data_IF_477561437248
#
_entry.id   IF_477561437248
#
_cell.length_a   1.000
_cell.length_b   1.000
_cell.length_c   1.000
_cell.angle_alpha   90.00
_cell.angle_beta   90.00
_cell.angle_gamma   90.00
#
_symmetry.space_group_name_H-M   'P 1'
#
loop_
_entity.id
_entity.type
_entity.pdbx_description
1 polymer ?
#
# COMPACT_ATOMS: atom_id res chain seq x y z
N UNK A 1 40.12 -7.70 6.91
CA UNK A 1 38.71 -6.76 6.32
C UNK A 1 37.90 -6.13 7.56
N UNK A 2 37.62 -4.94 7.94
CA UNK A 2 36.58 -4.29 8.92
C UNK A 2 35.51 -4.89 8.43
N UNK A 3 35.02 -5.46 9.68
CA UNK A 3 33.24 -5.56 9.91
C UNK A 3 32.74 -4.45 9.60
N UNK A 4 31.53 -4.25 8.62
CA UNK A 4 30.69 -3.63 8.59
C UNK A 4 29.44 -4.00 9.42
N UNK A 5 29.27 -2.93 10.59
CA UNK A 5 27.73 -3.18 11.31
C UNK A 5 26.65 -3.18 10.39
N UNK A 6 25.67 -3.95 10.13
CA UNK A 6 24.59 -3.60 9.78
C UNK A 6 23.94 -2.38 10.68
N UNK A 7 23.17 -1.71 9.37
CA UNK A 7 22.80 -0.25 9.50
C UNK A 7 21.91 -0.65 10.40
N UNK A 8 21.29 0.50 11.39
CA UNK A 8 20.05 1.00 12.01
C UNK A 8 19.00 0.32 11.14
N UNK A 9 18.19 -0.69 12.11
CA UNK A 9 16.87 -0.90 11.22
C UNK A 9 16.41 -0.32 10.06
N UNK A 10 15.96 -0.46 8.93
CA UNK A 10 15.29 0.91 8.11
C UNK A 10 14.41 1.47 8.97
N UNK A 11 14.03 2.59 8.76
CA UNK A 11 13.14 3.60 8.99
C UNK A 11 11.31 2.72 8.98
N UNK A 12 10.78 2.28 9.87
CA UNK A 12 9.80 1.61 9.82
C UNK A 12 8.37 2.74 9.87
N UNK A 13 7.80 2.84 8.57
CA UNK A 13 6.23 3.43 7.92
C UNK A 13 5.63 2.54 9.00
N UNK A 14 4.57 3.56 10.04
CA UNK A 14 3.31 3.44 10.40
C UNK A 14 2.41 4.70 9.71
N UNK A 15 1.20 4.05 9.21
CA UNK A 15 0.41 4.97 9.25
C UNK A 15 -1.14 4.38 9.80
N UNK A 16 -1.34 5.54 10.25
CA UNK A 16 -2.72 5.70 10.88
C UNK A 16 -3.88 6.45 10.05
N UNK A 17 -5.20 5.48 9.75
CA UNK A 17 -5.92 6.13 9.17
C UNK A 17 -7.15 5.68 9.69
N UNK A 18 -8.43 6.77 9.04
CA UNK A 18 -9.59 5.89 9.66
C UNK A 18 -10.37 5.47 8.32
N UNK A 19 -10.84 4.01 8.22
CA UNK A 19 -12.15 3.66 6.92
C UNK A 19 -13.02 3.77 6.87
N UNK A 20 -13.66 3.50 6.07
CA UNK A 20 -15.27 3.54 5.97
C UNK A 20 -15.58 2.91 7.00
N UNK A 21 -17.11 3.96 7.68
CA UNK A 21 -17.75 4.01 8.72
C UNK A 21 -16.69 4.18 10.22
N UNK A 22 -16.04 4.82 9.77
CA UNK A 22 -14.97 5.59 10.99
C UNK A 22 -14.55 4.62 11.88
N UNK A 23 -13.93 3.28 10.79
CA UNK A 23 -13.44 2.31 11.58
C UNK A 23 -11.72 2.41 11.20
N UNK A 24 -10.98 2.26 12.58
CA UNK A 24 -9.39 2.76 12.61
C UNK A 24 -8.83 1.43 12.24
N UNK A 25 -7.83 2.22 11.02
CA UNK A 25 -6.50 1.06 10.53
C UNK A 25 -5.73 2.19 11.23
N UNK A 26 -4.59 0.86 11.43
CA UNK A 26 -3.45 1.05 11.65
C UNK A 26 -2.74 -0.12 11.00
N UNK A 27 -1.83 0.65 9.92
CA UNK A 27 -0.61 -0.45 8.87
C UNK A 27 0.84 0.23 8.92
N UNK A 28 1.63 -0.78 9.16
CA UNK A 28 3.33 -0.33 9.16
C UNK A 28 4.03 -1.08 7.75
N UNK A 29 4.93 -0.92 7.51
CA UNK A 29 6.29 -1.32 6.47
C UNK A 29 5.47 -1.04 5.09
N UNK A 30 5.48 -2.24 4.80
CA UNK A 30 5.10 -1.88 2.94
C UNK A 30 3.52 -1.99 2.72
N UNK A 31 2.61 -2.48 3.77
CA UNK A 31 1.24 -2.17 3.64
C UNK A 31 0.91 -0.91 4.15
N UNK A 32 1.57 -0.04 4.91
CA UNK A 32 1.23 1.26 4.74
C UNK A 32 1.96 2.17 3.82
N UNK A 33 3.06 2.14 3.40
CA UNK A 33 2.94 2.66 2.12
C UNK A 33 2.40 2.39 0.94
N UNK A 34 1.88 1.03 0.87
CA UNK A 34 0.68 0.49 -0.18
C UNK A 34 -0.26 1.38 0.24
N UNK A 35 -0.50 1.43 1.32
CA UNK A 35 -2.25 2.35 1.76
C UNK A 35 -2.23 4.11 1.32
N UNK A 36 -0.81 4.03 1.62
CA UNK A 36 -0.09 5.64 1.20
C UNK A 36 -0.58 6.12 -0.49
N UNK A 37 0.28 4.74 -1.09
CA UNK A 37 0.40 5.05 -2.55
C UNK A 37 -1.28 4.72 -3.02
N UNK A 38 -2.22 4.03 -2.86
CA UNK A 38 -3.71 4.11 -2.80
C UNK A 38 -4.16 5.13 -2.79
N UNK A 39 -4.34 5.94 -1.29
CA UNK A 39 -4.97 7.47 -1.37
C UNK A 39 -4.53 8.19 -2.21
N UNK A 40 -3.24 8.29 -2.33
CA UNK A 40 -2.58 9.38 -3.35
C UNK A 40 -3.05 9.39 -4.90
N UNK A 41 -3.19 7.80 -5.44
CA UNK A 41 -3.58 7.80 -6.73
C UNK A 41 -4.31 7.72 -6.69
N UNK A 42 -5.94 7.56 -5.44
CA UNK A 42 -7.43 7.91 -5.43
C UNK A 42 -8.03 7.08 -6.36
N UNK A 43 -8.81 7.51 -6.95
CA UNK A 43 -9.53 6.80 -7.90
C UNK A 43 -8.60 6.55 -9.44
N UNK A 44 -7.05 6.85 -9.89
CA UNK A 44 -6.56 6.29 -10.58
C UNK A 44 -6.03 4.87 -10.60
N UNK A 45 -5.92 4.60 -9.24
CA UNK A 45 -5.52 3.09 -8.64
C UNK A 45 -3.91 2.98 -9.09
N UNK A 46 -3.72 2.09 -8.58
CA UNK A 46 -2.15 1.90 -9.04
C UNK A 46 -1.33 0.50 -9.67
N UNK A 47 -1.04 -0.08 -10.52
CA UNK A 47 -0.14 -0.80 -10.88
C UNK A 47 0.87 -1.77 -10.04
N UNK A 48 1.10 -2.89 -10.19
CA UNK A 48 2.52 -3.61 -9.79
C UNK A 48 3.82 -2.46 -10.28
N UNK A 49 3.76 -2.32 -11.87
CA UNK A 49 4.46 -1.98 -12.43
C UNK A 49 4.84 -0.35 -12.03
N UNK A 50 3.82 0.52 -11.69
CA UNK A 50 4.36 1.60 -11.00
C UNK A 50 4.96 1.75 -9.69
N UNK A 51 4.91 0.83 -9.09
CA UNK A 51 5.32 0.89 -7.68
C UNK A 51 6.27 -0.24 -7.55
N UNK A 52 6.92 -0.57 -8.93
CA UNK A 52 7.58 -2.02 -8.62
C UNK A 52 9.29 -1.59 -8.21
N UNK A 53 9.60 -0.48 -7.63
CA UNK A 53 10.60 -0.21 -7.09
C UNK A 53 10.92 -0.83 -5.72
N UNK A 54 9.30 -0.85 -4.92
CA UNK A 54 9.47 -1.31 -3.70
C UNK A 54 8.25 -2.22 -3.52
N UNK A 55 7.09 -2.22 -4.26
CA UNK A 55 5.93 -3.18 -4.10
C UNK A 55 5.86 -4.97 -4.42
N UNK A 56 7.00 -5.21 -4.70
CA UNK A 56 7.76 -7.00 -5.06
C UNK A 56 6.29 -7.83 -4.79
N UNK A 57 5.40 -7.82 -3.24
CA UNK A 57 4.14 -8.44 -3.23
C UNK A 57 3.08 -7.64 -3.17
N UNK A 58 2.73 -6.61 -4.23
CA UNK A 58 1.48 -5.97 -3.95
C UNK A 58 0.31 -6.45 -3.88
N UNK A 59 -0.04 -7.70 -4.29
CA UNK A 59 -1.01 -8.54 -4.43
C UNK A 59 -1.43 -9.01 -2.74
N UNK A 60 -0.09 -9.64 -1.94
CA UNK A 60 -0.18 -9.49 -0.55
C UNK A 60 -0.10 -8.29 -0.34
N UNK A 61 -0.15 -7.15 -0.32
CA UNK A 61 -0.33 -6.13 0.42
C UNK A 61 -1.43 -5.73 0.42
N UNK A 62 -2.56 -5.94 -0.77
CA UNK A 62 -3.78 -5.51 -1.25
C UNK A 62 -4.47 -7.08 -0.25
N UNK A 63 -4.53 -7.84 -0.54
CA UNK A 63 -5.25 -8.80 0.18
C UNK A 63 -5.59 -8.64 1.76
N UNK A 64 -4.01 -8.11 2.51
CA UNK A 64 -4.54 -7.56 3.60
C UNK A 64 -4.83 -6.23 4.22
N UNK A 65 -4.67 -5.41 3.43
CA UNK A 65 -5.87 -3.79 3.24
C UNK A 65 -7.56 -4.63 3.02
N UNK A 66 -7.78 -5.29 2.34
CA UNK A 66 -9.16 -5.92 2.18
C UNK A 66 -9.20 -6.41 2.89
N UNK A 67 -8.79 -7.59 3.71
CA UNK A 67 -9.36 -8.70 4.54
C UNK A 67 -9.45 -8.31 5.82
N UNK A 68 -8.29 -7.33 6.41
CA UNK A 68 -8.07 -7.10 7.85
C UNK A 68 -8.29 -5.77 8.03
N UNK A 69 -8.99 -5.00 6.95
CA UNK A 69 -9.27 -3.55 7.23
C UNK A 69 -10.45 -2.97 6.38
N UNK A 70 -11.02 -4.52 5.77
CA UNK A 70 -12.34 -4.56 4.86
C UNK A 70 -12.38 -3.17 3.88
N UNK A 71 -11.13 -2.71 3.02
CA UNK A 71 -11.22 -1.55 2.35
C UNK A 71 -11.78 -2.31 0.85
N UNK A 72 -12.61 -1.66 0.38
CA UNK A 72 -12.89 -2.01 -1.06
C UNK A 72 -11.66 -1.23 -2.12
N UNK A 73 -11.19 -2.46 -2.47
CA UNK A 73 -10.08 -1.77 -3.26
C UNK A 73 -10.01 -3.38 -4.49
N UNK A 74 -11.06 -2.73 -5.35
CA UNK A 74 -11.30 -3.57 -6.51
C UNK A 74 -9.75 -3.52 -7.66
N UNK A 75 -9.85 -4.62 -8.18
CA UNK A 75 -9.24 -4.39 -9.26
C UNK A 75 -9.26 -4.68 -10.72
N UNK A 76 -8.90 -3.84 -11.18
CA UNK A 76 -9.61 -3.60 -12.77
C UNK A 76 -8.42 -4.43 -14.04
N UNK A 77 -8.30 -5.16 -14.99
CA UNK A 77 -7.39 -5.26 -15.84
C UNK A 77 -6.96 -4.14 -16.91
N UNK A 78 -5.87 -3.87 -16.98
CA UNK A 78 -5.40 -2.85 -17.82
C UNK A 78 -4.88 -3.67 -18.93
N UNK A 79 -5.08 -3.02 -20.52
CA UNK A 79 -4.39 -4.10 -21.21
C UNK A 79 -3.06 -2.95 -21.26
N UNK A 80 -1.75 -3.99 -21.54
CA UNK A 80 -0.62 -3.45 -21.85
C UNK A 80 0.44 -4.29 -22.85
N UNK A 81 1.28 -3.95 -23.45
CA UNK A 81 1.88 -4.45 -24.12
C UNK A 81 2.77 -5.62 -23.75
N UNK A 82 2.61 -6.90 -24.45
CA UNK A 82 3.07 -8.16 -23.74
C UNK A 82 1.86 -8.89 -22.39
N UNK A 83 0.65 -8.12 -22.46
CA UNK A 83 -0.66 -8.90 -21.60
C UNK A 83 -1.42 -8.03 -21.33
N UNK A 84 -1.72 -8.16 -19.68
CA UNK A 84 -2.64 -7.26 -18.91
C UNK A 84 -1.99 -7.08 -17.35
N UNK A 85 -1.96 -5.93 -16.79
CA UNK A 85 -1.60 -5.49 -15.17
C UNK A 85 -3.05 -5.49 -14.72
N UNK A 86 -2.78 -5.76 -13.27
CA UNK A 86 -4.09 -6.09 -12.30
C UNK A 86 -3.76 -4.00 -12.12
N UNK A 87 -4.57 -3.26 -12.04
CA UNK A 87 -4.81 -1.79 -11.39
C UNK A 87 -5.67 -1.90 -10.23
N UNK A 88 -5.53 -1.70 -9.09
CA UNK A 88 -6.11 -1.51 -7.78
C UNK A 88 -6.89 -0.27 -7.53
N UNK A 89 -7.91 -0.25 -7.51
CA UNK A 89 -8.23 1.24 -7.08
C UNK A 89 -8.89 1.23 -6.02
N UNK A 90 -8.57 2.63 -5.24
CA UNK A 90 -9.17 2.74 -3.58
C UNK A 90 -10.93 3.34 -3.45
N UNK A 91 -11.86 2.65 -3.21
CA UNK A 91 -13.19 2.97 -3.52
C UNK A 91 -13.73 3.36 -2.39
N UNK A 92 -13.25 2.80 -1.12
CA UNK A 92 -13.57 2.88 -0.03
C UNK A 92 -12.73 4.12 0.73
N UNK A 93 -13.42 5.06 1.16
CA UNK A 93 -13.12 6.44 2.06
C UNK A 93 -11.94 5.66 2.90
N UNK A 94 -11.25 6.61 2.46
CA UNK A 94 -9.93 6.48 4.10
C UNK A 94 -9.53 7.71 4.02
N UNK A 95 -9.19 8.21 5.27
CA UNK A 95 -8.87 9.13 5.68
C UNK A 95 -7.68 9.29 6.51
N UNK A 96 -6.39 9.87 5.72
CA UNK A 96 -5.05 9.55 6.73
C UNK A 96 -5.21 10.72 7.64
N UNK A 97 -4.55 9.90 9.30
CA UNK A 97 -4.35 10.81 10.30
C UNK A 97 -3.48 11.07 10.70
N UNK A 98 -2.55 9.82 10.93
CA UNK A 98 -0.96 9.80 10.95
C UNK A 98 -0.01 9.42 10.46
N UNK A 99 1.04 9.83 9.98
CA UNK A 99 2.22 9.17 9.15
C UNK A 99 3.23 9.06 10.01
N UNK A 100 3.81 8.16 10.41
CA UNK A 100 5.22 8.18 11.36
C UNK A 100 6.26 7.42 10.59
N UNK A 101 7.27 7.89 10.24
CA UNK A 101 8.68 7.10 9.61
C UNK A 101 9.50 7.45 11.02
N UNK A 102 9.69 6.52 11.42
CA UNK A 102 10.63 6.27 12.74
C UNK A 102 11.67 5.64 12.37
#
# INVERSE_FOLDING_TARGET
>A
MPYHAPQPPFKRLVVKATGPEDQPITVTGQTARTLLALVKAGAAGVTALEIASWAFRLSHYIMVLRHKHRLAIPMLWEAHEGGKHGRYVLCSAVTLLTIISD
#
